data_IF_777649105075
#
_entry.id   IF_777649105075
#
_cell.length_a   1.000
_cell.length_b   1.000
_cell.length_c   1.000
_cell.angle_alpha   90.00
_cell.angle_beta   90.00
_cell.angle_gamma   90.00
#
_symmetry.space_group_name_H-M   'P 1'
#
loop_
_entity.id
_entity.type
_entity.pdbx_description
1 polymer ?
#
# COMPACT_ATOMS: atom_id res chain seq x y z
N UNK A 1 9.85 -7.01 -2.13
CA UNK A 1 9.04 -7.74 -2.27
C UNK A 1 8.20 -8.02 -3.24
N UNK A 2 7.94 -9.38 -3.87
CA UNK A 2 6.96 -9.95 -4.89
C UNK A 2 5.47 -10.05 -4.82
N UNK A 3 5.13 -8.40 -4.43
CA UNK A 3 3.48 -8.38 -4.04
C UNK A 3 2.65 -9.08 -5.08
N UNK A 4 2.71 -9.40 -6.13
CA UNK A 4 2.10 -9.88 -6.95
C UNK A 4 1.64 -11.47 -6.72
N UNK A 5 2.41 -12.30 -6.49
CA UNK A 5 2.39 -13.61 -6.05
C UNK A 5 1.20 -13.59 -4.02
N UNK A 6 0.88 -13.02 -3.67
CA UNK A 6 0.28 -12.77 -2.48
C UNK A 6 -1.31 -12.13 -3.03
N UNK A 7 -1.27 -11.49 -3.87
CA UNK A 7 -2.72 -11.17 -4.48
C UNK A 7 -3.96 -11.88 -4.38
N UNK A 8 -4.65 -11.45 -3.34
CA UNK A 8 -6.18 -12.26 -3.18
C UNK A 8 -5.78 -13.25 -1.99
N UNK A 9 -4.84 -13.31 -1.35
CA UNK A 9 -4.16 -13.89 -0.38
C UNK A 9 -4.58 -13.55 1.07
N UNK A 10 -4.59 -13.82 2.31
CA UNK A 10 -3.88 -13.21 3.18
C UNK A 10 -3.21 -13.11 3.57
N UNK A 11 -2.07 -11.97 3.80
CA UNK A 11 -1.00 -11.38 4.42
C UNK A 11 -0.63 -11.34 5.50
N UNK A 12 0.44 -10.65 5.95
CA UNK A 12 1.09 -10.15 7.23
C UNK A 12 2.25 -9.57 6.59
N UNK A 13 2.14 -7.78 6.77
CA UNK A 13 3.32 -7.26 6.29
C UNK A 13 4.03 -6.41 7.63
N UNK A 14 5.07 -6.23 7.09
CA UNK A 14 5.71 -5.21 8.39
C UNK A 14 6.46 -4.53 7.39
N UNK A 15 5.97 -2.80 8.42
CA UNK A 15 6.78 -1.95 7.56
C UNK A 15 6.87 -0.53 8.66
N UNK A 16 7.13 0.75 8.01
CA UNK A 16 6.91 1.96 8.56
C UNK A 16 6.15 2.70 7.81
N UNK A 17 5.03 2.55 9.00
CA UNK A 17 3.94 4.10 8.72
C UNK A 17 3.96 5.36 7.93
N UNK A 18 3.41 6.00 7.07
CA UNK A 18 3.46 6.85 6.31
C UNK A 18 2.07 7.52 6.26
N UNK A 19 2.58 8.86 5.76
CA UNK A 19 1.47 9.40 4.74
C UNK A 19 1.22 10.54 3.39
N UNK A 20 1.18 10.09 2.71
CA UNK A 20 1.01 10.30 1.15
C UNK A 20 -0.33 11.12 0.88
N UNK A 21 -0.05 11.77 -0.45
CA UNK A 21 -1.24 12.53 -1.22
C UNK A 21 -2.41 11.96 -1.17
N UNK A 22 -2.40 10.31 -1.43
CA UNK A 22 -3.46 9.42 -1.71
C UNK A 22 -3.68 8.73 -0.65
N UNK A 23 -3.31 8.56 0.65
CA UNK A 23 -3.71 8.79 1.81
C UNK A 23 -2.84 7.80 2.60
N UNK A 24 -3.26 6.88 3.20
CA UNK A 24 -2.13 5.91 4.71
C UNK A 24 -1.66 5.06 3.97
N UNK A 25 -0.16 4.78 4.33
CA UNK A 25 0.47 3.66 3.77
C UNK A 25 1.42 2.83 4.74
N UNK A 26 2.04 2.12 3.99
CA UNK A 26 3.10 0.91 4.59
C UNK A 26 4.05 1.09 3.99
N UNK A 27 5.31 1.03 4.43
CA UNK A 27 6.36 1.18 3.53
C UNK A 27 7.40 -0.50 3.67
N UNK A 28 7.13 -1.22 3.43
CA UNK A 28 7.31 -2.50 3.14
C UNK A 28 9.04 -2.86 2.79
N UNK A 29 9.37 -1.91 2.27
CA UNK A 29 10.58 -1.71 1.84
C UNK A 29 10.84 -0.26 1.21
N UNK A 30 11.72 -0.29 0.65
CA UNK A 30 13.12 1.01 0.12
C UNK A 30 11.99 0.98 -1.53
N UNK A 31 11.28 -0.01 -1.58
CA UNK A 31 10.20 0.78 -2.83
C UNK A 31 8.91 0.02 -3.02
N UNK A 32 8.42 -0.80 -1.85
CA UNK A 32 7.46 -1.16 -1.73
C UNK A 32 6.30 -0.35 -0.63
N UNK A 33 5.39 0.14 -0.94
CA UNK A 33 4.39 1.11 -1.01
C UNK A 33 3.20 0.36 -0.76
N UNK A 34 2.78 -0.27 0.22
CA UNK A 34 0.79 -0.25 0.25
C UNK A 34 0.31 0.14 0.83
N UNK A 35 -1.05 0.71 0.36
CA UNK A 35 -2.16 1.34 0.88
C UNK A 35 -3.15 0.16 2.64
N UNK A 36 -3.23 1.39 3.40
CA UNK A 36 -4.29 0.66 4.42
C UNK A 36 -5.53 0.25 4.02
N UNK A 37 -6.28 -0.21 3.32
CA UNK A 37 -7.79 0.05 2.64
C UNK A 37 -8.84 0.51 4.07
N UNK A 38 -9.63 1.42 4.21
CA UNK A 38 -10.23 2.23 4.65
C UNK A 38 -9.46 3.10 6.34
N UNK A 39 -8.39 3.77 6.06
CA UNK A 39 -7.32 4.23 6.85
C UNK A 39 -6.79 5.27 5.55
N UNK A 40 -8.10 6.88 6.05
CA UNK A 40 -7.50 7.93 5.09
C UNK A 40 -5.60 8.42 5.42
N UNK A 41 -5.58 8.60 7.11
CA UNK A 41 -4.38 8.97 7.15
C UNK A 41 -4.14 8.10 8.68
N UNK A 42 -2.92 7.93 8.94
CA UNK A 42 -2.25 7.45 10.19
C UNK A 42 -1.99 9.07 11.22
N UNK A 43 -2.09 8.47 12.15
CA UNK A 43 -2.09 9.83 13.51
C UNK A 43 -0.84 10.32 13.33
N UNK A 44 -0.58 11.67 13.53
CA UNK A 44 0.74 11.94 13.38
C UNK A 44 1.94 11.24 14.51
N UNK A 45 1.64 11.23 15.23
CA UNK A 45 2.25 10.08 16.86
C UNK A 45 3.05 8.76 15.90
N UNK A 46 2.16 8.55 15.23
CA UNK A 46 2.51 7.08 14.54
C UNK A 46 3.18 6.75 13.14
N UNK A 47 2.87 7.96 12.76
CA UNK A 47 3.79 8.35 10.73
C UNK A 47 5.52 8.04 11.56
N UNK A 48 6.45 7.35 10.65
CA UNK A 48 7.93 6.99 10.74
C UNK A 48 7.38 6.04 12.13
N UNK A 49 6.89 4.94 12.67
CA UNK A 49 6.29 4.01 13.65
C UNK A 49 6.59 2.91 12.23
N UNK A 50 7.25 2.42 12.77
CA UNK A 50 7.16 0.58 12.44
C UNK A 50 5.38 -0.17 12.92
N UNK A 51 5.08 -0.75 11.93
CA UNK A 51 3.59 -1.35 12.36
C UNK A 51 3.43 -2.66 11.76
N UNK A 52 2.86 -3.64 12.38
CA UNK A 52 2.48 -5.66 11.69
C UNK A 52 1.15 -4.69 11.31
N UNK A 53 1.12 -4.99 9.87
CA UNK A 53 -0.42 -4.85 9.12
C UNK A 53 -0.73 -6.26 8.43
N UNK A 54 -1.98 -6.87 8.80
CA UNK A 54 -2.57 -8.21 8.50
C UNK A 54 -3.69 -7.68 7.79
N UNK A 55 -4.18 -8.76 6.67
CA UNK A 55 -5.69 -8.75 5.62
C UNK A 55 -5.50 -9.31 4.68
N UNK A 56 -5.96 -8.70 3.21
CA UNK A 56 -5.87 -9.44 1.96
C UNK A 56 -5.31 -8.55 1.35
N UNK A 57 -4.33 -8.82 0.49
CA UNK A 57 -3.51 -8.14 -0.17
C UNK A 57 -4.58 -7.73 -1.40
N UNK A 58 -4.65 -6.86 -1.97
CA UNK A 58 -5.16 -6.79 -3.25
C UNK A 58 -4.45 -5.79 -4.37
N UNK A 59 -4.34 -5.45 -5.79
CA UNK A 59 -4.27 -5.06 -6.54
C UNK A 59 -5.31 -4.25 -6.78
N UNK A 60 -5.43 -2.63 -7.12
CA UNK A 60 -5.86 -2.07 -7.63
C UNK A 60 -5.45 -0.76 -8.76
N UNK A 61 -6.05 -0.16 -9.76
CA UNK A 61 -5.76 -0.28 -11.16
C UNK A 61 -4.56 -0.93 -11.57
N UNK A 62 -4.81 -0.34 -13.08
CA UNK A 62 -3.63 -1.27 -14.20
C UNK A 62 -2.56 -0.39 -14.71
N UNK A 63 -1.61 -0.52 -14.69
CA UNK A 63 -0.48 0.20 -15.27
C UNK A 63 -0.77 0.48 -16.70
N UNK A 64 -1.58 -0.46 -17.59
CA UNK A 64 -2.32 -0.27 -18.51
C UNK A 64 -2.91 1.03 -19.02
N UNK A 65 -3.40 1.13 -17.52
CA UNK A 65 -4.30 2.58 -17.39
C UNK A 65 -3.64 4.33 -17.39
N UNK A 66 -2.30 4.16 -17.54
CA UNK A 66 -1.01 4.81 -17.59
C UNK A 66 -0.60 5.40 -18.91
N UNK A 67 -1.40 4.68 -20.06
CA UNK A 67 -0.94 4.27 -21.14
C UNK A 67 -2.12 4.75 -22.25
N UNK A 68 -2.29 5.70 -23.08
CA UNK A 68 -3.28 5.93 -24.11
C UNK A 68 -3.50 4.64 -25.37
N UNK A 69 -4.14 5.38 -26.21
CA UNK A 69 -4.71 4.44 -27.35
C UNK A 69 -2.96 4.26 -28.41
N UNK A 70 -2.76 5.43 -28.06
CA UNK A 70 -0.81 5.88 -28.54
C UNK A 70 0.13 5.41 -28.08
N UNK A 71 -0.29 5.07 -26.87
CA UNK A 71 1.11 4.36 -26.07
C UNK A 71 1.78 5.22 -25.09
N UNK A 72 1.04 6.24 -25.04
CA UNK A 72 2.20 7.59 -24.62
C UNK A 72 1.58 7.72 -23.03
N UNK A 73 2.65 7.77 -21.92
CA UNK A 73 2.52 7.91 -21.09
C UNK A 73 1.29 9.21 -20.84
N UNK A 74 0.60 8.78 -19.82
CA UNK A 74 -1.03 9.79 -18.99
C UNK A 74 -0.60 9.63 -17.82
N UNK A 75 -0.87 10.91 -17.19
CA UNK A 75 -1.01 11.54 -15.78
C UNK A 75 -2.23 10.26 -15.57
N UNK A 76 -1.82 9.68 -14.10
CA UNK A 76 -2.80 8.28 -14.14
C UNK A 76 -1.64 8.45 -12.23
N UNK A 77 -2.99 7.15 -11.55
CA UNK A 77 -2.15 6.66 -10.54
C UNK A 77 -2.19 4.87 -10.98
N UNK A 78 -0.94 4.79 -10.77
CA UNK A 78 -0.88 3.31 -11.95
C UNK A 78 -1.10 2.63 -10.83
N UNK A 79 -0.91 0.90 -11.43
CA UNK A 79 -0.75 -0.15 -10.56
C UNK A 79 -0.87 0.19 -9.06
N UNK A 80 -1.44 0.01 -8.00
CA UNK A 80 -0.89 -0.15 -6.42
C UNK A 80 -1.43 -0.85 -5.21
N UNK A 81 -1.09 -1.48 -4.39
CA UNK A 81 -1.27 -2.25 -3.98
C UNK A 81 -1.96 -2.06 -2.67
N UNK A 82 -2.92 -2.55 -2.00
CA UNK A 82 -3.53 -1.85 -0.82
C UNK A 82 -4.10 -3.76 -0.03
N UNK A 83 -4.03 -3.47 1.39
CA UNK A 83 -4.27 -4.26 2.03
C UNK A 83 -6.00 -4.10 2.85
N UNK A 84 -6.87 -4.61 2.29
CA UNK A 84 -7.81 -5.03 2.78
C UNK A 84 -8.46 -5.20 4.00
N UNK A 85 -9.28 -4.68 4.44
CA UNK A 85 -10.09 -5.36 5.80
C UNK A 85 -8.60 -5.35 6.65
N UNK A 86 -8.06 -4.47 6.74
CA UNK A 86 -6.74 -4.67 7.41
C UNK A 86 -6.74 -4.20 8.90
N UNK A 87 -6.23 -4.99 9.63
CA UNK A 87 -6.20 -4.95 11.03
C UNK A 87 -4.31 -4.67 11.47
N UNK A 88 -4.22 -3.44 12.30
CA UNK A 88 -2.83 -3.55 12.43
C UNK A 88 -2.57 -3.10 14.09
N UNK A 89 -0.88 -3.33 14.17
CA UNK A 89 -0.53 -3.29 15.46
C UNK A 89 0.90 -2.45 15.24
N UNK A 90 1.42 -1.41 16.66
CA UNK A 90 2.70 -0.96 16.38
C UNK A 90 3.44 -1.99 16.95
N UNK A 91 4.36 -1.93 16.45
CA UNK A 91 5.75 -2.70 16.80
C UNK A 91 6.39 -1.57 18.13
N UNK A 92 6.54 -1.94 19.24
CA UNK A 92 7.60 -1.66 19.95
C UNK A 92 8.54 -1.61 20.16
N UNK A 93 9.74 -1.51 19.95
CA UNK A 93 11.47 -1.97 20.12
C UNK A 93 11.37 -1.97 21.85
#
# INVERSE_FOLDING_TARGET
MDLEQYLNEPVTLFGVADNVDAGAVLWCGPRDLVYIAGLSEWPTGDVNSGFEVSGVLIAEGDDADLRNESGEAMHGVGRRYLVRDATWERIDD
#
